data_IF_066414891587
#
_entry.id   IF_066414891587
#
_cell.length_a   1.000
_cell.length_b   1.000
_cell.length_c   1.000
_cell.angle_alpha   90.00
_cell.angle_beta   90.00
_cell.angle_gamma   90.00
#
_symmetry.space_group_name_H-M   'P 1'
#
loop_
_entity.id
_entity.type
_entity.pdbx_description
1 polymer ?
#
# COMPACT_ATOMS: atom_id res chain seq x y z
N UNK A 1 36.07 4.18 3.03
CA UNK A 1 36.41 3.34 1.64
C UNK A 1 35.35 3.44 0.68
N UNK A 2 36.08 3.44 -0.66
CA UNK A 2 35.25 3.92 -2.17
C UNK A 2 34.36 2.91 -2.05
N UNK A 3 32.85 3.32 -2.28
CA UNK A 3 32.16 2.17 -2.26
C UNK A 3 32.24 2.07 -3.55
N UNK A 4 32.36 0.41 -3.75
CA UNK A 4 32.41 -0.35 -5.16
C UNK A 4 31.15 -1.06 -5.32
N UNK A 5 30.20 -0.69 -6.89
CA UNK A 5 29.00 -1.31 -6.79
C UNK A 5 28.13 -0.59 -7.10
N UNK A 6 26.80 -0.93 -6.64
CA UNK A 6 25.66 -0.40 -7.04
C UNK A 6 25.03 0.88 -6.34
N UNK A 7 25.93 0.89 -4.94
CA UNK A 7 25.52 1.81 -4.20
C UNK A 7 26.52 3.23 -4.71
N UNK A 8 27.30 3.07 -5.94
CA UNK A 8 28.08 4.29 -6.40
C UNK A 8 27.91 5.36 -6.74
N UNK A 9 26.42 5.12 -7.43
CA UNK A 9 26.34 6.38 -7.87
C UNK A 9 24.94 7.41 -6.70
N UNK A 10 24.99 6.73 -5.13
CA UNK A 10 24.27 6.90 -3.86
C UNK A 10 25.24 7.68 -3.53
N UNK A 11 26.66 7.37 -3.80
CA UNK A 11 27.92 8.32 -2.75
C UNK A 11 28.05 9.38 -3.70
N UNK A 12 27.92 9.33 -4.89
CA UNK A 12 28.74 10.22 -5.82
C UNK A 12 27.45 11.49 -5.53
N UNK A 13 26.41 11.37 -5.87
CA UNK A 13 25.11 12.33 -4.96
C UNK A 13 25.62 12.81 -3.61
N UNK A 14 26.26 11.87 -2.88
CA UNK A 14 26.57 12.40 -1.38
C UNK A 14 27.57 13.08 -1.38
N UNK A 15 28.67 12.72 -2.09
CA UNK A 15 29.81 13.96 -2.26
C UNK A 15 29.20 14.77 -2.82
N UNK A 16 28.41 15.45 -3.74
CA UNK A 16 27.70 16.73 -4.36
C UNK A 16 27.13 17.83 -3.25
N UNK A 17 26.58 16.71 -2.65
CA UNK A 17 25.92 17.57 -0.97
C UNK A 17 27.06 18.18 -0.25
N UNK A 18 28.49 17.64 -0.18
CA UNK A 18 30.23 17.97 0.30
C UNK A 18 30.57 19.18 -0.15
N UNK A 19 30.16 19.79 -1.48
CA UNK A 19 31.09 20.47 -2.25
C UNK A 19 32.04 19.98 -3.22
N UNK A 20 32.24 18.55 -3.50
CA UNK A 20 32.87 17.95 -4.71
C UNK A 20 32.49 18.60 -5.89
N UNK A 21 33.38 19.40 -6.67
CA UNK A 21 32.74 20.01 -7.67
C UNK A 21 32.26 19.14 -9.07
N UNK A 22 33.15 17.99 -9.03
CA UNK A 22 33.58 16.86 -10.22
C UNK A 22 31.79 16.32 -9.78
N UNK A 23 31.74 15.61 -8.68
CA UNK A 23 30.38 15.03 -7.95
C UNK A 23 29.23 16.08 -8.62
N UNK A 24 29.75 17.24 -8.09
CA UNK A 24 27.89 18.30 -8.81
C UNK A 24 27.89 18.37 -9.71
N UNK A 25 28.18 18.09 -10.78
CA UNK A 25 28.70 18.50 -12.34
C UNK A 25 28.25 17.13 -12.93
N UNK A 26 28.62 16.04 -12.56
CA UNK A 26 28.11 14.50 -12.76
C UNK A 26 26.65 14.47 -12.33
N UNK A 27 26.56 14.88 -11.02
CA UNK A 27 25.15 14.86 -10.76
C UNK A 27 24.05 15.99 -11.55
N UNK A 28 24.21 17.14 -11.96
CA UNK A 28 23.45 17.98 -12.86
C UNK A 28 23.40 17.61 -13.86
N UNK A 29 24.42 17.02 -14.45
CA UNK A 29 24.11 16.18 -15.52
C UNK A 29 23.38 15.08 -16.04
N UNK A 30 23.50 14.22 -15.03
CA UNK A 30 22.24 12.67 -14.46
C UNK A 30 20.61 13.68 -14.57
N UNK A 31 20.37 14.62 -13.94
CA UNK A 31 19.67 15.42 -13.70
C UNK A 31 18.69 15.86 -14.93
N UNK A 32 19.97 16.85 -15.72
CA UNK A 32 19.30 17.40 -17.28
C UNK A 32 19.33 16.46 -18.21
N UNK A 33 20.07 15.19 -17.75
CA UNK A 33 19.51 13.96 -18.81
C UNK A 33 18.09 13.54 -18.83
N UNK A 34 17.86 13.49 -17.41
CA UNK A 34 16.44 12.77 -16.74
C UNK A 34 15.50 13.80 -17.58
N UNK A 35 15.62 14.88 -17.53
CA UNK A 35 14.75 16.48 -17.47
C UNK A 35 14.68 16.39 -18.86
N UNK A 36 15.74 15.90 -19.77
CA UNK A 36 15.48 16.30 -21.27
C UNK A 36 14.97 15.00 -22.16
N UNK A 37 15.41 13.70 -21.37
CA UNK A 37 14.22 12.51 -21.82
C UNK A 37 13.01 12.67 -21.23
N UNK A 38 12.48 12.93 -20.19
CA UNK A 38 10.74 13.56 -19.88
C UNK A 38 10.31 14.45 -20.66
N UNK A 39 11.29 15.39 -21.15
CA UNK A 39 10.99 16.43 -21.96
C UNK A 39 10.73 15.71 -23.17
N UNK A 40 11.30 14.90 -24.09
CA UNK A 40 11.25 14.31 -25.46
C UNK A 40 10.30 13.37 -25.51
N UNK A 41 9.80 12.91 -24.41
CA UNK A 41 8.67 11.62 -24.12
C UNK A 41 8.05 12.79 -23.91
N UNK A 42 7.77 13.78 -23.47
CA UNK A 42 6.23 14.28 -23.19
C UNK A 42 5.70 15.04 -24.30
N UNK A 43 6.84 15.59 -25.14
CA UNK A 43 6.69 16.14 -25.94
C UNK A 43 6.46 15.69 -27.20
N UNK A 44 6.74 14.35 -27.58
CA UNK A 44 6.04 13.83 -28.49
C UNK A 44 4.97 12.74 -28.12
N UNK A 45 4.23 12.63 -27.13
CA UNK A 45 3.36 12.12 -26.56
C UNK A 45 2.05 13.00 -26.77
N UNK A 46 2.37 14.97 -26.15
CA UNK A 46 1.65 15.98 -25.58
C UNK A 46 0.43 15.68 -26.71
N UNK A 47 0.41 16.10 -28.45
CA UNK A 47 -0.51 15.85 -28.99
C UNK A 47 -1.46 14.86 -29.36
N UNK A 48 -1.03 13.12 -29.02
CA UNK A 48 -1.47 12.38 -29.11
C UNK A 48 -2.09 12.19 -27.98
N UNK A 49 -1.91 12.41 -26.68
CA UNK A 49 -2.78 12.65 -25.28
C UNK A 49 -3.25 13.80 -25.73
N UNK A 50 -3.37 14.59 -26.01
CA UNK A 50 -4.74 16.07 -25.85
C UNK A 50 -5.50 15.73 -26.96
N UNK A 51 -5.04 15.07 -28.03
CA UNK A 51 -6.39 15.07 -28.96
C UNK A 51 -6.70 13.20 -29.11
N UNK A 52 -6.55 13.05 -28.40
CA UNK A 52 -7.32 11.90 -27.91
C UNK A 52 -8.14 11.96 -27.15
N UNK A 53 -8.95 13.04 -27.78
CA UNK A 53 -10.75 13.31 -27.17
C UNK A 53 -10.94 11.44 -27.53
N UNK A 54 -11.66 11.07 -26.67
CA UNK A 54 -12.09 9.61 -26.19
C UNK A 54 -12.77 9.13 -27.38
N UNK A 55 -12.33 8.92 -28.61
CA UNK A 55 -12.98 8.08 -29.59
C UNK A 55 -12.37 6.93 -28.73
N UNK A 56 -14.10 6.33 -28.28
CA UNK A 56 -14.16 5.11 -27.94
C UNK A 56 -14.02 3.86 -29.00
N UNK A 57 -13.81 3.74 -29.55
CA UNK A 57 -13.20 2.88 -30.44
C UNK A 57 -14.58 1.85 -30.60
N UNK A 58 -14.88 2.38 -32.26
CA UNK A 58 -16.07 1.88 -32.42
C UNK A 58 -16.39 0.17 -31.77
N UNK A 59 -17.33 0.17 -30.76
CA UNK A 59 -16.86 -1.22 -29.89
C UNK A 59 -18.07 -1.95 -30.57
N UNK A 60 -17.32 -3.31 -31.73
CA UNK A 60 -18.02 -4.19 -32.16
C UNK A 60 -18.38 -4.71 -31.19
N UNK A 61 -19.68 -4.84 -30.80
CA UNK A 61 -20.73 -5.80 -29.81
C UNK A 61 -20.32 -7.20 -30.45
N UNK A 62 -19.73 -7.87 -29.56
CA UNK A 62 -19.68 -9.19 -30.02
C UNK A 62 -20.36 -10.31 -28.47
N UNK A 63 -21.23 -11.05 -29.06
CA UNK A 63 -22.27 -11.51 -28.11
C UNK A 63 -21.41 -12.86 -27.46
N UNK A 64 -20.83 -12.03 -26.08
CA UNK A 64 -20.62 -13.66 -25.16
C UNK A 64 -21.58 -13.81 -24.24
N UNK A 65 -21.55 -15.14 -24.32
CA UNK A 65 -22.18 -16.18 -23.44
C UNK A 65 -21.84 -15.39 -22.02
N UNK A 66 -23.02 -14.76 -21.30
CA UNK A 66 -22.57 -14.41 -20.38
C UNK A 66 -22.74 -15.76 -19.28
N UNK A 67 -22.18 -15.97 -18.22
CA UNK A 67 -22.02 -17.41 -17.29
C UNK A 67 -22.30 -16.77 -16.10
N UNK A 68 -23.34 -16.77 -15.53
CA UNK A 68 -23.94 -16.68 -14.26
C UNK A 68 -23.10 -16.53 -13.38
N UNK A 69 -22.67 -15.41 -12.27
CA UNK A 69 -22.08 -15.34 -11.42
C UNK A 69 -22.29 -15.01 -9.90
N UNK A 70 -21.80 -15.39 -9.28
CA UNK A 70 -22.56 -14.76 -7.65
C UNK A 70 -22.57 -13.19 -7.80
N UNK A 71 -23.33 -12.94 -6.80
CA UNK A 71 -23.22 -11.43 -6.65
C UNK A 71 -21.87 -10.63 -6.04
N UNK A 72 -21.12 -11.45 -4.87
CA UNK A 72 -20.07 -11.10 -4.49
C UNK A 72 -18.91 -11.47 -5.80
N UNK A 73 -19.00 -12.05 -6.29
CA UNK A 73 -17.97 -12.57 -7.69
C UNK A 73 -17.70 -11.18 -8.65
N UNK A 74 -19.12 -10.70 -8.74
CA UNK A 74 -19.41 -9.60 -9.69
C UNK A 74 -19.04 -8.53 -9.36
N UNK A 75 -19.66 -7.91 -7.85
CA UNK A 75 -19.43 -7.05 -7.32
C UNK A 75 -17.58 -7.15 -6.99
N UNK A 76 -17.31 -7.94 -6.57
CA UNK A 76 -15.77 -8.01 -6.50
C UNK A 76 -15.10 -7.75 -7.86
N UNK A 77 -15.41 -8.13 -8.95
CA UNK A 77 -14.83 -7.66 -10.21
C UNK A 77 -14.84 -6.23 -10.86
N UNK A 78 -16.35 -6.18 -10.28
CA UNK A 78 -16.24 -4.57 -10.71
C UNK A 78 -15.53 -3.38 -10.01
N UNK A 79 -15.24 -3.94 -8.23
CA UNK A 79 -14.65 -2.75 -7.81
C UNK A 79 -12.94 -3.18 -8.56
N UNK A 80 -12.83 -3.92 -8.39
CA UNK A 80 -11.58 -4.84 -9.48
C UNK A 80 -10.68 -3.68 -10.57
N UNK A 81 -12.03 -4.10 -11.46
CA UNK A 81 -12.15 -3.12 -12.43
C UNK A 81 -12.04 -1.70 -12.53
N UNK A 82 -12.82 -1.22 -11.66
CA UNK A 82 -12.72 0.28 -11.18
C UNK A 82 -11.27 0.53 -10.66
N UNK A 83 -10.56 0.09 -10.05
CA UNK A 83 -9.39 0.35 -9.63
C UNK A 83 -8.60 0.03 -10.76
N UNK A 84 -8.37 -0.65 -11.85
CA UNK A 84 -7.35 -1.16 -12.85
C UNK A 84 -7.89 -0.02 -14.12
N UNK A 85 -8.92 0.19 -14.29
CA UNK A 85 -9.70 1.20 -15.13
C UNK A 85 -8.60 2.73 -14.71
N UNK A 86 -8.79 3.16 -13.68
CA UNK A 86 -7.84 4.74 -13.65
C UNK A 86 -6.27 4.71 -13.40
N UNK A 87 -5.49 4.84 -13.70
CA UNK A 87 -4.29 5.04 -13.41
C UNK A 87 -3.81 5.73 -12.76
N UNK A 88 -4.41 6.89 -12.01
CA UNK A 88 -4.40 7.81 -11.22
C UNK A 88 -4.46 6.97 -9.81
N UNK A 89 -5.76 6.25 -9.65
CA UNK A 89 -5.93 5.30 -8.54
C UNK A 89 -5.25 4.46 -8.28
N UNK A 90 -4.28 3.45 -9.63
CA UNK A 90 -3.58 2.26 -8.97
C UNK A 90 -2.49 3.08 -8.63
N UNK A 91 -2.05 4.00 -9.26
CA UNK A 91 -0.21 4.51 -8.67
C UNK A 91 -0.74 5.26 -7.35
N UNK A 92 -1.27 6.20 -7.03
CA UNK A 92 -1.88 6.38 -5.50
C UNK A 92 -1.93 5.90 -4.34
N UNK A 93 -3.19 5.12 -4.84
CA UNK A 93 -3.59 4.09 -3.83
C UNK A 93 -3.09 2.40 -4.05
N UNK A 94 -2.38 1.84 -4.96
CA UNK A 94 -1.71 0.92 -5.21
C UNK A 94 -0.37 0.46 -5.17
N UNK A 95 0.47 1.55 -5.12
CA UNK A 95 2.00 1.59 -5.40
C UNK A 95 2.84 0.07 -4.37
N UNK A 96 2.26 0.27 -3.35
CA UNK A 96 2.85 -0.76 -2.45
C UNK A 96 2.52 -2.34 -3.15
N UNK A 97 1.56 -2.68 -4.57
CA UNK A 97 1.36 -3.92 -4.61
C UNK A 97 3.04 -4.16 -5.63
N UNK A 98 3.40 -3.04 -6.05
CA UNK A 98 4.84 -3.50 -6.85
C UNK A 98 5.80 -3.01 -5.65
N UNK A 99 5.88 -2.71 -4.84
CA UNK A 99 6.80 -2.01 -3.76
C UNK A 99 7.79 -2.91 -2.52
N UNK A 100 6.02 -3.79 -2.58
CA UNK A 100 6.35 -5.11 -1.53
C UNK A 100 7.31 -6.12 -2.31
N UNK A 101 6.75 -6.76 -3.35
CA UNK A 101 7.66 -7.57 -3.77
C UNK A 101 8.87 -7.19 -4.23
N UNK A 102 9.27 -5.90 -4.60
CA UNK A 102 10.50 -5.13 -4.78
C UNK A 102 11.33 -5.46 -3.57
N UNK A 103 10.84 -4.54 -2.42
CA UNK A 103 11.54 -5.04 -1.01
C UNK A 103 11.99 -6.29 -0.81
N UNK A 104 11.03 -7.06 -1.15
CA UNK A 104 11.50 -8.95 -0.94
C UNK A 104 12.66 -9.46 -1.17
N UNK A 105 12.21 -8.36 -2.97
CA UNK A 105 13.79 -8.94 -3.60
C UNK A 105 15.20 -8.48 -3.60
N UNK A 106 15.26 -7.37 -2.85
CA UNK A 106 16.06 -6.63 -2.81
C UNK A 106 16.85 -7.33 -1.90
N UNK A 107 15.56 -7.31 -0.27
CA UNK A 107 16.39 -8.40 0.67
C UNK A 107 16.92 -10.12 0.82
N UNK A 108 16.40 -10.62 -0.30
CA UNK A 108 16.89 -11.73 -0.43
C UNK A 108 18.46 -11.44 -1.20
N UNK A 109 18.32 -10.17 -2.41
CA UNK A 109 20.01 -9.73 -2.64
C UNK A 109 21.03 -9.48 -1.68
N UNK A 110 20.48 -8.48 -0.94
CA UNK A 110 21.03 -7.38 0.38
C UNK A 110 20.80 -8.05 1.18
N UNK A 111 20.35 -9.02 1.97
CA UNK A 111 19.68 -9.42 3.41
C UNK A 111 21.36 -9.81 3.93
N UNK A 112 22.25 -10.54 2.93
CA UNK A 112 23.42 -10.89 3.99
C UNK A 112 24.31 -9.86 4.35
N UNK A 113 23.84 -8.22 3.81
CA UNK A 113 24.39 -7.05 4.69
C UNK A 113 23.89 -6.55 5.30
N UNK A 114 22.57 -6.19 4.95
CA UNK A 114 21.31 -5.82 5.90
C UNK A 114 21.35 -5.94 7.05
N UNK A 115 21.20 -7.98 7.53
CA UNK A 115 20.49 -8.17 8.88
C UNK A 115 21.54 -7.99 9.60
N UNK A 116 23.55 -8.29 9.48
CA UNK A 116 24.38 -8.15 10.17
C UNK A 116 24.59 -6.36 10.79
N UNK A 117 23.99 -5.78 9.76
CA UNK A 117 24.01 -4.10 9.67
C UNK A 117 22.87 -3.80 10.88
N UNK A 118 21.93 -4.63 11.05
CA UNK A 118 20.82 -4.10 11.66
C UNK A 118 20.78 -4.86 13.19
N UNK A 119 22.12 -5.71 13.29
CA UNK A 119 22.34 -6.33 14.41
C UNK A 119 23.58 -5.24 15.18
N UNK A 120 24.68 -5.47 14.18
CA UNK A 120 25.58 -4.60 14.43
C UNK A 120 25.06 -3.03 14.79
N UNK A 121 24.37 -2.71 15.02
CA UNK A 121 23.34 -1.01 15.05
C UNK A 121 22.73 -1.48 16.51
N UNK A 122 22.16 -2.20 16.52
CA UNK A 122 20.88 -2.69 17.56
C UNK A 122 20.72 -3.91 18.42
N UNK A 123 21.68 -4.64 18.03
CA UNK A 123 22.25 -6.35 18.47
C UNK A 123 22.47 -6.59 19.65
N UNK A 124 22.28 -5.65 20.99
CA UNK A 124 22.00 -5.43 22.25
C UNK A 124 20.63 -5.72 22.61
N UNK A 125 19.96 -5.49 21.73
CA UNK A 125 18.45 -6.07 21.68
C UNK A 125 17.92 -6.66 20.76
N UNK A 126 17.97 -8.32 21.22
CA UNK A 126 17.36 -9.67 20.77
C UNK A 126 16.48 -9.44 19.77
N UNK A 127 16.83 -10.30 18.77
CA UNK A 127 15.06 -9.98 17.99
C UNK A 127 14.93 -8.44 17.02
N UNK A 128 15.96 -7.97 16.38
CA UNK A 128 15.62 -6.16 16.57
C UNK A 128 15.72 -6.61 15.20
N UNK A 129 16.05 -7.28 14.37
CA UNK A 129 16.01 -7.44 12.81
C UNK A 129 14.45 -7.85 12.11
N UNK A 130 14.01 -9.07 13.20
CA UNK A 130 12.61 -9.62 13.04
C UNK A 130 11.89 -8.44 12.77
N UNK A 131 11.83 -7.62 14.08
CA UNK A 131 10.57 -6.61 14.05
C UNK A 131 11.00 -5.13 13.64
N UNK A 132 12.26 -5.24 12.89
CA UNK A 132 12.19 -3.87 12.30
C UNK A 132 11.91 -4.30 10.60
N UNK A 133 12.06 -5.85 9.88
CA UNK A 133 11.87 -6.03 8.68
C UNK A 133 10.23 -6.05 8.56
N UNK A 134 9.49 -6.82 10.29
CA UNK A 134 8.32 -6.74 9.79
C UNK A 134 7.41 -4.74 9.42
N UNK A 135 8.28 -4.04 10.48
CA UNK A 135 7.89 -2.70 10.39
C UNK A 135 7.98 -2.07 8.92
N UNK A 136 9.09 -2.48 8.03
CA UNK A 136 9.35 -2.20 7.12
C UNK A 136 8.39 -2.67 5.79
N UNK A 137 7.60 -4.11 6.40
CA UNK A 137 6.65 -4.71 5.35
C UNK A 137 5.05 -3.88 5.64
N UNK A 138 4.69 -3.48 6.96
CA UNK A 138 3.88 -2.53 7.32
C UNK A 138 3.72 -1.25 6.93
N UNK A 139 4.71 -0.62 6.73
CA UNK A 139 5.09 0.66 6.52
C UNK A 139 4.77 0.52 4.72
N UNK A 140 5.26 -0.38 3.97
CA UNK A 140 5.09 -0.82 2.67
C UNK A 140 3.87 -0.86 2.12
N UNK A 141 3.14 -1.85 2.88
CA UNK A 141 1.87 -2.10 3.03
C UNK A 141 0.75 -0.68 3.01
N UNK A 142 1.49 0.41 4.06
CA UNK A 142 0.22 1.50 4.31
C UNK A 142 -0.19 2.06 3.07
N UNK A 143 1.05 1.93 1.92
CA UNK A 143 1.16 2.96 0.42
C UNK A 143 -0.07 2.56 -0.44
N UNK A 144 -0.80 1.00 0.10
CA UNK A 144 -1.97 0.06 -0.43
C UNK A 144 -3.09 1.17 0.42
N UNK A 145 -3.56 1.95 -0.66
CA UNK A 145 -5.30 2.39 0.45
C UNK A 145 -6.31 2.44 -0.54
N UNK A 146 -7.04 1.40 -1.22
CA UNK A 146 -7.61 1.41 -2.52
C UNK A 146 -9.06 1.38 -1.34
N UNK A 147 -8.99 0.98 -0.23
CA UNK A 147 -10.33 0.93 0.39
C UNK A 147 -11.12 2.24 0.81
N UNK A 148 -10.04 2.91 1.30
CA UNK A 148 -10.54 4.29 1.87
C UNK A 148 -10.94 5.61 0.57
N UNK A 149 -10.90 5.99 -0.69
CA UNK A 149 -11.32 6.59 -1.56
C UNK A 149 -12.43 5.71 -2.10
N UNK A 150 -12.79 4.41 -2.31
CA UNK A 150 -13.53 3.66 -3.07
C UNK A 150 -14.92 3.77 -2.74
N UNK A 151 -15.55 4.57 -1.80
CA UNK A 151 -16.73 5.12 -1.48
C UNK A 151 -17.12 6.46 -2.21
N UNK A 152 -16.17 6.96 -2.08
CA UNK A 152 -16.54 8.32 -2.54
C UNK A 152 -16.09 8.36 -4.11
N UNK A 153 -15.24 7.22 -4.52
CA UNK A 153 -14.95 6.98 -5.99
C UNK A 153 -16.13 6.64 -6.87
N UNK A 154 -17.67 6.35 -6.13
CA UNK A 154 -19.03 5.75 -6.38
C UNK A 154 -19.25 7.23 -7.34
N UNK A 155 -19.68 8.49 -6.38
CA UNK A 155 -19.79 10.09 -6.83
C UNK A 155 -20.76 9.54 -7.25
N UNK A 156 -21.34 10.46 -8.32
CA UNK A 156 -22.53 10.14 -8.73
C UNK A 156 -23.43 9.19 -9.10
N UNK A 157 -22.46 7.60 -9.29
CA UNK A 157 -23.36 6.78 -9.38
C UNK A 157 -23.51 5.80 -8.54
N UNK A 158 -23.50 6.10 -7.06
CA UNK A 158 -23.76 5.43 -6.06
C UNK A 158 -25.03 5.12 -6.31
N UNK A 159 -26.35 5.99 -6.62
CA UNK A 159 -27.57 5.31 -6.65
C UNK A 159 -27.97 3.75 -7.31
N UNK A 160 -26.61 3.42 -8.52
CA UNK A 160 -27.01 2.63 -8.90
C UNK A 160 -26.09 1.55 -7.99
N UNK A 161 -25.53 1.32 -7.23
CA UNK A 161 -24.78 0.71 -6.53
C UNK A 161 -26.12 0.55 -5.19
N UNK A 162 -27.15 1.31 -4.84
CA UNK A 162 -28.13 1.19 -3.63
C UNK A 162 -29.01 0.52 -4.32
N UNK A 163 -29.24 0.45 -5.73
CA UNK A 163 -30.37 0.05 -7.00
C UNK A 163 -30.13 -1.29 -6.80
N UNK A 164 -29.09 -1.83 -6.95
CA UNK A 164 -28.73 -3.26 -7.57
C UNK A 164 -29.99 -4.44 -5.79
N UNK A 165 -30.10 -5.67 -6.48
CA UNK A 165 -30.94 -6.37 -5.74
C UNK A 165 -29.63 -7.17 -4.65
N UNK A 166 -28.62 -6.33 -3.73
CA UNK A 166 -27.95 -6.96 -2.88
C UNK A 166 -27.63 -5.87 -1.88
N UNK A 167 -27.63 -6.15 -0.47
CA UNK A 167 -27.23 -5.84 0.50
C UNK A 167 -26.13 -4.58 0.79
N UNK A 168 -25.96 -4.10 1.61
CA UNK A 168 -25.51 -3.18 1.67
C UNK A 168 -23.80 -2.99 2.31
N UNK A 169 -23.69 -4.08 3.01
CA UNK A 169 -22.19 -5.19 3.23
C UNK A 169 -21.74 -5.55 2.45
N UNK A 170 -23.02 -6.77 1.62
CA UNK A 170 -22.28 -7.19 0.37
C UNK A 170 -21.34 -6.15 -0.37
N UNK A 171 -21.64 -5.16 -0.92
CA UNK A 171 -20.94 -3.97 -1.74
C UNK A 171 -19.59 -3.32 -0.99
N UNK A 172 -19.90 -3.12 0.84
CA UNK A 172 -18.91 -3.19 1.18
C UNK A 172 -17.52 -3.65 1.53
N UNK A 173 -18.39 -5.30 1.55
CA UNK A 173 -17.30 -6.51 1.88
C UNK A 173 -16.68 -6.69 0.17
N UNK A 174 -16.85 -6.31 -0.65
CA UNK A 174 -16.40 -6.65 -2.09
C UNK A 174 -15.02 -5.10 -2.08
N UNK A 175 -15.39 -4.04 -1.53
CA UNK A 175 -14.14 -3.25 -1.49
C UNK A 175 -13.41 -3.92 -0.37
N UNK A 176 -13.68 -3.89 0.34
CA UNK A 176 -12.65 -4.61 1.46
C UNK A 176 -12.09 -6.01 1.10
N UNK A 177 -12.63 -6.95 0.08
CA UNK A 177 -11.97 -8.05 -0.63
C UNK A 177 -10.84 -7.49 -1.63
N UNK A 178 -11.18 -6.24 -2.56
CA UNK A 178 -10.19 -5.58 -3.27
C UNK A 178 -8.56 -5.09 -2.51
N UNK A 179 -9.13 -4.76 -1.76
CA UNK A 179 -7.93 -4.49 -0.38
C UNK A 179 -7.10 -5.01 0.14
N UNK A 180 -7.99 -6.08 0.31
CA UNK A 180 -7.09 -7.38 1.26
C UNK A 180 -6.25 -7.94 -0.22
N UNK A 181 -6.75 -8.53 -1.03
CA UNK A 181 -6.53 -9.08 -2.04
C UNK A 181 -5.57 -8.81 -2.27
N UNK A 182 -4.86 -7.25 -2.82
CA UNK A 182 -4.53 -6.39 -4.06
C UNK A 182 -3.35 -6.11 -2.61
N UNK A 183 -3.35 -6.33 -1.37
CA UNK A 183 -2.47 -5.92 -0.19
C UNK A 183 -1.44 -7.47 0.19
N UNK A 184 -2.44 -7.86 0.74
CA UNK A 184 -2.16 -10.02 1.18
C UNK A 184 -0.98 -10.42 0.34
N UNK A 185 -1.42 -10.82 -0.92
CA UNK A 185 -0.78 -11.44 -2.18
C UNK A 185 0.62 -10.44 -2.28
N UNK A 186 1.23 -9.14 -2.39
CA UNK A 186 2.30 -8.83 -2.77
C UNK A 186 2.94 -8.88 -1.38
N UNK A 187 2.14 -9.02 -0.40
CA UNK A 187 2.79 -8.83 1.29
C UNK A 187 3.66 -10.34 1.72
N UNK A 188 3.30 -11.14 1.16
CA UNK A 188 3.42 -12.86 1.22
C UNK A 188 4.86 -12.99 0.29
N UNK A 189 5.21 -12.29 -0.42
CA UNK A 189 6.69 -12.08 -1.08
C UNK A 189 7.73 -11.80 0.13
N UNK A 190 7.77 -10.69 0.66
CA UNK A 190 8.83 -10.12 1.76
C UNK A 190 9.13 -10.74 2.69
N UNK A 191 7.51 -11.23 3.48
CA UNK A 191 7.23 -12.35 3.93
C UNK A 191 7.92 -13.50 3.52
N UNK A 192 8.10 -14.52 3.13
CA UNK A 192 9.00 -15.72 2.60
C UNK A 192 10.14 -15.12 2.06
N UNK A 193 10.71 -14.02 1.61
CA UNK A 193 11.55 -13.94 1.50
C UNK A 193 12.50 -13.25 3.22
N UNK A 194 12.39 -12.88 4.14
CA UNK A 194 12.32 -12.64 5.31
C UNK A 194 12.85 -14.30 5.73
N UNK A 195 11.86 -15.36 5.77
CA UNK A 195 11.89 -16.32 6.09
C UNK A 195 13.40 -17.71 5.36
N UNK A 196 13.83 -16.84 4.25
CA UNK A 196 14.76 -17.09 3.54
C UNK A 196 16.16 -16.28 4.52
N UNK A 197 16.04 -15.50 4.53
CA UNK A 197 17.23 -14.44 4.83
C UNK A 197 17.47 -14.84 7.01
N UNK A 198 16.77 -14.99 7.49
CA UNK A 198 16.83 -15.01 8.82
C UNK A 198 16.47 -16.57 8.89
N UNK A 199 16.96 -16.95 10.77
CA UNK A 199 16.71 -17.67 10.97
C UNK A 199 15.24 -18.07 11.54
N UNK A 200 14.61 -19.59 11.19
CA UNK A 200 13.26 -19.56 11.35
C UNK A 200 13.01 -19.48 13.17
N UNK A 201 12.45 -18.79 13.27
CA UNK A 201 12.00 -18.08 14.77
C UNK A 201 10.75 -18.00 15.50
N UNK A 202 10.43 -18.53 16.51
CA UNK A 202 9.28 -18.11 16.74
C UNK A 202 8.77 -16.37 16.36
N UNK A 203 9.61 -15.57 16.62
CA UNK A 203 9.36 -13.94 16.73
C UNK A 203 9.54 -13.50 15.01
N UNK A 204 9.61 -14.49 14.32
CA UNK A 204 9.66 -14.25 12.68
C UNK A 204 8.33 -14.85 12.00
N UNK A 205 7.80 -16.01 12.17
CA UNK A 205 6.53 -16.16 12.32
C UNK A 205 5.26 -15.16 12.81
N UNK A 206 5.88 -15.10 13.86
CA UNK A 206 4.64 -13.78 14.87
C UNK A 206 4.97 -12.45 13.96
N UNK A 207 6.29 -11.94 13.03
CA UNK A 207 6.38 -11.30 12.30
C UNK A 207 5.44 -11.43 11.13
N UNK A 208 5.22 -12.32 10.79
CA UNK A 208 4.73 -12.23 9.31
C UNK A 208 2.98 -12.33 10.07
N UNK A 209 2.42 -12.65 10.78
CA UNK A 209 1.37 -12.39 11.66
C UNK A 209 0.70 -11.44 11.76
N UNK A 210 2.00 -10.53 12.75
CA UNK A 210 1.40 -8.83 12.98
C UNK A 210 1.01 -8.12 11.65
N UNK A 211 2.06 -8.68 10.21
CA UNK A 211 1.91 -7.58 9.09
C UNK A 211 0.47 -8.19 8.47
N UNK A 212 0.31 -9.49 8.37
CA UNK A 212 -1.00 -9.66 8.30
C UNK A 212 -2.21 -9.49 8.82
N UNK A 213 -1.83 -9.01 10.04
CA UNK A 213 -2.87 -8.75 11.16
C UNK A 213 -2.71 -6.52 11.05
N UNK A 214 -2.06 -6.11 10.49
CA UNK A 214 -1.94 -5.02 9.96
C UNK A 214 -2.66 -4.88 8.80
N UNK A 215 -2.48 -5.52 7.96
CA UNK A 215 -3.09 -5.60 6.52
C UNK A 215 -4.79 -5.13 6.76
N UNK A 216 -5.00 -5.95 7.56
CA UNK A 216 -6.45 -6.54 7.94
C UNK A 216 -7.17 -5.09 8.80
N UNK A 217 -6.16 -4.53 9.48
CA UNK A 217 -6.56 -3.45 10.19
C UNK A 217 -6.82 -2.56 9.21
N UNK A 218 -5.76 -1.82 8.62
CA UNK A 218 -5.50 -1.12 7.75
C UNK A 218 -6.58 -0.96 6.35
N UNK A 219 -6.68 -2.22 6.19
CA UNK A 219 -7.69 -2.30 5.28
C UNK A 219 -9.65 -2.00 5.81
N UNK A 220 -9.51 -2.12 7.09
CA UNK A 220 -11.04 -2.26 7.79
C UNK A 220 -11.26 -0.75 8.24
N UNK A 221 -9.53 0.30 8.74
CA UNK A 221 -9.77 1.56 9.10
C UNK A 221 -10.30 2.05 7.96
N UNK A 222 -9.54 2.13 6.48
CA UNK A 222 -9.58 3.17 5.38
C UNK A 222 -10.99 2.48 4.52
N UNK A 223 -11.64 1.84 5.40
CA UNK A 223 -12.89 1.59 4.91
C UNK A 223 -13.93 1.91 5.78
N UNK A 224 -13.51 2.03 6.86
CA UNK A 224 -14.44 2.92 8.00
C UNK A 224 -14.10 4.57 7.51
N UNK A 225 -13.12 4.88 7.26
CA UNK A 225 -12.70 6.46 7.18
C UNK A 225 -13.54 6.86 5.89
N UNK A 226 -13.61 6.01 4.63
CA UNK A 226 -14.45 5.87 3.86
C UNK A 226 -15.94 5.87 3.25
N UNK A 227 -16.59 5.37 4.56
CA UNK A 227 -18.02 5.67 4.68
C UNK A 227 -18.04 6.78 5.64
N UNK A 228 -17.57 6.64 6.87
CA UNK A 228 -17.43 8.25 7.56
C UNK A 228 -17.49 9.55 7.32
N UNK A 229 -16.78 9.59 6.22
CA UNK A 229 -16.03 11.01 4.95
C UNK A 229 -16.52 10.63 4.27
N UNK A 230 -17.17 10.17 3.37
CA UNK A 230 -17.33 9.99 2.28
C UNK A 230 -17.62 11.85 1.22
N UNK A 231 -17.56 11.81 0.19
CA UNK A 231 -17.65 13.27 -0.35
C UNK A 231 -17.89 12.66 -1.99
N UNK A 232 -18.83 13.41 -2.39
CA UNK A 232 -19.31 12.99 -3.67
C UNK A 232 -19.76 14.23 -4.76
N UNK A 233 -18.84 15.66 -4.08
CA UNK A 233 -18.87 17.01 -5.17
C UNK A 233 -17.57 17.16 -5.56
N UNK A 234 -16.69 16.25 -5.84
CA UNK A 234 -15.92 16.16 -6.32
C UNK A 234 -16.01 16.51 -8.19
N UNK A 235 -14.79 17.68 -8.50
CA UNK A 235 -14.49 17.35 -10.20
C UNK A 235 -13.52 16.79 -10.45
N UNK A 236 -12.81 16.37 -10.08
CA UNK A 236 -11.22 15.35 -10.42
C UNK A 236 -11.25 13.85 -9.29
N UNK A 237 -11.05 13.37 -10.06
CA UNK A 237 -10.87 11.30 -9.16
C UNK A 237 -9.51 11.80 -8.40
N UNK A 238 -8.57 13.28 -8.85
CA UNK A 238 -7.60 13.11 -7.87
C UNK A 238 -8.26 13.76 -6.16
N UNK A 239 -9.29 14.08 -6.29
CA UNK A 239 -9.91 15.32 -4.99
C UNK A 239 -10.13 13.50 -4.32
N UNK A 240 -10.90 12.44 -3.96
CA UNK A 240 -11.34 11.20 -3.48
C UNK A 240 -9.91 10.85 -3.24
N UNK A 241 -9.03 10.28 -4.37
CA UNK A 241 -7.80 9.69 -3.99
C UNK A 241 -6.50 10.39 -2.82
N UNK A 242 -6.57 11.96 -3.26
CA UNK A 242 -5.17 12.21 -2.50
C UNK A 242 -5.60 13.18 -2.09
N UNK A 243 -6.63 13.90 -1.95
CA UNK A 243 -6.91 15.00 -1.26
C UNK A 243 -7.52 15.08 -0.33
N UNK A 244 -8.43 13.87 -0.16
CA UNK A 244 -9.44 13.71 0.59
C UNK A 244 -9.39 13.40 2.40
N UNK A 245 -9.71 13.88 3.38
CA UNK A 245 -8.88 14.44 4.92
C UNK A 245 -9.00 13.04 5.34
N UNK A 246 -9.75 11.72 4.09
CA UNK A 246 -9.78 10.14 4.98
C UNK A 246 -9.00 9.56 4.47
N UNK A 247 -8.04 10.04 3.41
CA UNK A 247 -7.11 9.22 2.70
C UNK A 247 -5.82 9.67 3.49
N UNK A 248 -5.57 11.21 3.81
CA UNK A 248 -4.36 11.26 4.74
C UNK A 248 -4.75 11.20 6.55
N UNK A 249 -5.69 10.80 6.66
CA UNK A 249 -5.71 10.08 8.44
C UNK A 249 -5.19 8.81 7.82
N UNK A 250 -6.17 7.51 7.15
CA UNK A 250 -5.20 6.78 6.78
C UNK A 250 -3.92 6.23 6.67
N UNK A 251 -3.46 7.48 5.65
CA UNK A 251 -1.84 7.29 5.13
C UNK A 251 -0.98 7.49 6.55
N UNK A 252 -1.25 8.25 7.57
CA UNK A 252 -0.41 8.88 8.66
C UNK A 252 -0.85 7.73 9.96
N UNK A 253 -2.03 7.71 10.00
CA UNK A 253 -2.26 6.25 10.98
C UNK A 253 -1.15 5.09 10.92
N UNK A 254 -1.27 4.71 8.97
CA UNK A 254 -0.16 3.54 8.81
C UNK A 254 1.20 4.13 9.11
N UNK A 255 1.98 5.57 8.84
CA UNK A 255 2.86 5.55 9.18
C UNK A 255 3.30 5.39 10.74
N UNK A 256 2.23 6.52 11.23
CA UNK A 256 2.14 6.20 13.20
C UNK A 256 2.39 4.33 13.68
N UNK A 257 1.43 3.57 12.92
CA UNK A 257 1.35 1.90 13.41
C UNK A 257 2.88 1.52 13.04
N UNK A 258 3.26 2.12 12.02
CA UNK A 258 5.24 1.59 11.92
C UNK A 258 6.20 1.94 12.52
N UNK A 259 5.82 3.29 13.12
CA UNK A 259 7.39 4.17 14.05
C UNK A 259 6.36 3.26 15.35
N UNK A 260 5.31 3.17 16.31
CA UNK A 260 5.23 2.31 17.44
C UNK A 260 5.28 1.32 17.06
N UNK A 261 4.85 0.49 15.98
CA UNK A 261 5.67 -1.12 16.01
C UNK A 261 7.44 -0.80 16.37
N UNK A 262 8.05 -0.04 16.01
CA UNK A 262 9.54 -0.26 15.80
C UNK A 262 10.18 0.66 17.16
N UNK A 263 9.28 1.73 17.28
CA UNK A 263 9.80 2.61 18.12
C UNK A 263 9.31 1.71 19.83
N UNK A 264 8.01 1.35 20.09
CA UNK A 264 8.07 1.01 20.83
C UNK A 264 8.75 -0.36 21.41
N UNK A 265 9.21 -0.75 20.11
CA UNK A 265 10.35 -2.17 20.66
C UNK A 265 11.62 -1.85 21.11
N UNK A 266 12.58 -0.31 20.39
CA UNK A 266 13.23 0.06 20.31
C UNK A 266 13.69 0.48 21.78
N UNK A 267 12.43 1.13 22.64
CA UNK A 267 12.63 1.81 23.74
C UNK A 267 12.23 0.81 24.60
N UNK A 268 11.69 -0.06 25.09
CA UNK A 268 11.17 -0.73 25.78
C UNK A 268 10.65 -2.42 25.77
N UNK A 269 10.13 -2.47 24.66
CA UNK A 269 9.76 -3.99 23.83
C UNK A 269 10.84 -5.20 23.87
N UNK A 270 11.71 -4.32 23.93
CA UNK A 270 13.47 -5.61 23.94
C UNK A 270 12.94 -6.54 24.73
N UNK A 271 13.27 -5.98 25.94
CA UNK A 271 13.03 -6.73 27.49
C UNK A 271 11.92 -7.66 27.43
N UNK A 272 10.51 -7.75 26.87
CA UNK A 272 9.96 -8.79 26.43
C UNK A 272 10.23 -10.18 25.69
N UNK A 273 11.47 -9.68 24.65
CA UNK A 273 11.67 -10.70 24.04
C UNK A 273 10.63 -10.61 21.90
N UNK A 274 11.36 -10.07 21.53
CA UNK A 274 10.74 -9.98 19.71
C UNK A 274 9.35 -10.42 19.73
N UNK A 275 9.14 -11.94 20.23
CA UNK A 275 8.40 -13.18 19.90
C UNK A 275 6.67 -12.93 21.27
N UNK A 276 7.24 -12.58 22.22
CA UNK A 276 5.99 -11.99 23.48
C UNK A 276 5.48 -10.45 22.22
N UNK A 277 6.52 -9.71 22.72
CA UNK A 277 6.11 -8.45 21.81
C UNK A 277 4.98 -8.29 20.52
N UNK A 278 5.59 -8.93 19.43
CA UNK A 278 5.02 -9.41 18.56
C UNK A 278 3.66 -9.64 18.55
N UNK A 279 3.61 -10.73 19.39
CA UNK A 279 2.13 -12.01 19.91
C UNK A 279 1.27 -10.70 20.45
N UNK A 280 2.21 -9.69 21.38
CA UNK A 280 1.09 -8.71 21.94
C UNK A 280 0.31 -7.48 20.67
N UNK A 281 1.38 -7.33 20.40
CA UNK A 281 0.98 -6.18 19.22
C UNK A 281 0.25 -7.00 17.89
N UNK A 282 0.47 -8.16 17.91
CA UNK A 282 -0.71 -8.62 16.57
C UNK A 282 -1.79 -8.72 17.27
N UNK A 283 -1.99 -9.46 18.79
CA UNK A 283 -3.25 -9.70 19.77
C UNK A 283 -4.30 -8.10 19.55
N UNK A 284 -3.29 -6.80 19.26
CA UNK A 284 -3.56 -5.69 20.22
C UNK A 284 -4.41 -5.09 18.18
N UNK A 285 -3.76 -5.25 17.36
CA UNK A 285 -4.20 -4.68 16.04
C UNK A 285 -5.38 -5.89 15.19
N UNK A 286 -5.44 -7.06 15.95
CA UNK A 286 -6.46 -7.71 15.31
C UNK A 286 -7.68 -8.00 16.37
N UNK A 287 -7.80 -7.55 17.44
CA UNK A 287 -8.81 -7.12 18.46
C UNK A 287 -9.09 -5.72 17.80
N UNK A 288 -8.04 -4.47 17.42
CA UNK A 288 -9.06 -3.59 16.69
C UNK A 288 -9.64 -3.49 15.30
N UNK A 289 -8.83 -4.32 14.26
CA UNK A 289 -9.54 -5.07 13.14
C UNK A 289 -10.65 -5.67 13.25
N UNK A 290 -11.16 -6.49 13.81
CA UNK A 290 -12.38 -7.45 14.19
C UNK A 290 -13.41 -5.79 15.25
N UNK A 291 -13.27 -5.18 15.85
CA UNK A 291 -13.74 -4.31 16.26
C UNK A 291 -14.15 -3.27 15.21
N UNK A 292 -13.22 -2.81 14.07
CA UNK A 292 -14.28 -2.13 12.86
C UNK A 292 -14.43 -2.81 11.82
N UNK A 293 -13.96 -4.04 12.03
CA UNK A 293 -15.43 -5.00 11.03
C UNK A 293 -16.50 -5.14 11.47
N UNK A 294 -16.66 -5.34 12.54
CA UNK A 294 -18.28 -5.63 13.41
C UNK A 294 -18.78 -4.42 12.95
N UNK A 295 -18.15 -3.29 13.37
CA UNK A 295 -18.69 -1.77 13.04
C UNK A 295 -19.30 -1.77 11.59
N UNK A 296 -18.28 -2.14 10.57
CA UNK A 296 -18.47 -2.18 9.26
C UNK A 296 -19.74 -2.61 8.86
N UNK A 297 -19.74 -4.24 9.44
CA UNK A 297 -20.46 -4.81 8.92
C UNK A 297 -22.45 -4.32 9.71
N UNK A 298 -21.92 -3.99 10.73
CA UNK A 298 -23.53 -3.40 11.30
C UNK A 298 -23.89 -1.41 11.14
N UNK A 299 -23.04 -0.72 11.40
CA UNK A 299 -23.27 0.38 11.48
C UNK A 299 -22.49 0.97 10.47
N UNK A 300 -21.80 0.69 9.70
CA UNK A 300 -21.29 1.06 8.49
C UNK A 300 -21.92 0.98 7.29
N UNK A 301 -22.40 -0.01 7.58
CA UNK A 301 -23.69 -0.66 6.10
C UNK A 301 -24.84 0.02 6.44
N UNK A 302 -25.37 0.22 7.58
CA UNK A 302 -26.95 1.29 7.17
C UNK A 302 -26.19 2.61 6.95
N UNK A 303 -24.77 3.02 7.24
CA UNK A 303 -24.57 4.46 6.88
C UNK A 303 -24.36 4.48 5.38
N UNK A 304 -24.06 3.38 4.76
CA UNK A 304 -23.65 3.21 3.64
C UNK A 304 -24.55 3.55 2.60
N UNK A 305 -25.89 2.58 3.41
CA UNK A 305 -27.08 2.89 2.73
C UNK A 305 -28.20 4.08 2.99
N UNK A 306 -27.59 4.89 3.71
CA UNK A 306 -27.88 6.41 3.97
C UNK A 306 -27.34 7.43 3.55
N UNK A 307 -25.82 7.45 2.49
CA UNK A 307 -25.69 7.79 1.43
C UNK A 307 -25.88 8.45 0.38
#
# INVERSE_FOLDING_TARGET
EKSSGAAHPLYVFGQAGTGDGLAMLLSALVVLALFALMWAVLSRSFLQITTATGASGRAVYRERTVKRQSADAALFRKELARFTASPNYMLNCGLGILLLPVAGILLLWKGGEVVPLLDAIFGARGGCAEVLLCTGVCAVASMNDMATPSVSLEGKSLWLAQSLPVTPWQALRAKLKVQLALTVLPALVPLVCMAAVLPLTPSLALSAVTALAYIAFSACLGLTLGVTRASFTWTSELMPIKQSLAVMIAMFSGWLYAVALAGLYLLAGWRLGAAAYLAIFAALTLAAAGLMYRWLKTRGAKRFAAL
#
